data_IF_428655128104
#
_entry.id   IF_428655128104
#
_cell.length_a   1.000
_cell.length_b   1.000
_cell.length_c   1.000
_cell.angle_alpha   90.00
_cell.angle_beta   90.00
_cell.angle_gamma   90.00
#
_symmetry.space_group_name_H-M   'P 1'
#
loop_
_entity.id
_entity.type
_entity.pdbx_description
1 polymer ?
#
# COMPACT_ATOMS: atom_id res chain seq x y z
N UNK A 1 7.06 7.69 -21.44
CA UNK A 1 6.10 7.89 -20.03
C UNK A 1 6.38 8.48 -19.16
N UNK A 2 5.40 8.92 -18.35
CA UNK A 2 5.85 9.54 -17.31
C UNK A 2 6.27 8.90 -15.96
N UNK A 3 7.27 9.08 -15.17
CA UNK A 3 7.38 8.28 -13.91
C UNK A 3 5.75 8.70 -13.11
N UNK A 4 5.78 8.37 -11.91
CA UNK A 4 4.62 8.59 -10.65
C UNK A 4 5.35 8.21 -9.67
N UNK A 5 4.87 9.52 -8.43
CA UNK A 5 5.07 9.81 -7.21
C UNK A 5 3.83 8.72 -6.63
N UNK A 6 4.29 8.04 -5.70
CA UNK A 6 3.62 7.33 -4.66
C UNK A 6 3.96 7.73 -3.45
N UNK A 7 3.00 8.21 -2.63
CA UNK A 7 2.75 8.38 -1.01
C UNK A 7 2.08 7.32 -0.30
N UNK A 8 2.43 6.93 0.84
CA UNK A 8 1.40 6.57 1.57
C UNK A 8 1.94 5.77 2.47
N UNK A 9 1.91 4.26 3.15
CA UNK A 9 2.24 3.29 4.55
C UNK A 9 2.52 2.48 4.18
N UNK A 10 3.93 2.31 4.52
CA UNK A 10 4.96 0.87 4.86
C UNK A 10 4.33 0.38 6.03
N UNK A 11 4.43 -1.20 5.22
CA UNK A 11 4.50 -2.01 6.33
C UNK A 11 5.53 -3.18 5.63
N UNK A 12 6.01 -3.47 7.24
CA UNK A 12 6.88 -4.75 7.27
C UNK A 12 6.75 -5.78 6.85
N UNK A 13 7.18 -6.69 5.93
CA UNK A 13 7.34 -8.16 5.49
C UNK A 13 5.89 -8.98 6.21
N UNK A 14 7.00 -9.24 8.10
CA UNK A 14 6.01 -10.09 8.52
C UNK A 14 4.90 -9.39 9.22
N UNK A 15 4.71 -8.20 9.29
CA UNK A 15 3.45 -7.61 9.92
C UNK A 15 2.07 -7.76 8.60
N UNK A 16 2.67 -7.73 7.83
CA UNK A 16 2.11 -8.17 6.29
C UNK A 16 1.59 -10.00 5.56
N UNK A 17 2.33 -10.34 6.39
CA UNK A 17 1.97 -11.67 6.07
C UNK A 17 1.13 -11.67 7.60
N UNK A 18 1.21 -11.58 8.50
CA UNK A 18 0.19 -11.23 9.91
C UNK A 18 -1.20 -10.92 9.93
N UNK A 19 -1.46 -9.77 8.44
CA UNK A 19 -2.46 -9.34 7.94
C UNK A 19 -3.53 -10.38 6.98
N UNK A 20 -2.05 -10.64 6.69
CA UNK A 20 -2.91 -11.38 5.35
C UNK A 20 -3.28 -12.78 6.37
N UNK A 21 -2.75 -13.76 6.99
CA UNK A 21 -3.01 -15.13 7.91
C UNK A 21 -4.34 -14.27 8.83
N UNK A 22 -4.20 -13.72 9.50
CA UNK A 22 -5.46 -13.04 10.31
C UNK A 22 -6.32 -12.78 9.79
N UNK A 23 -6.58 -12.30 8.49
CA UNK A 23 -8.21 -11.43 8.52
C UNK A 23 -9.15 -12.61 7.37
N UNK A 24 -10.12 -12.97 7.83
CA UNK A 24 -10.39 -14.32 7.42
C UNK A 24 -10.94 -14.42 5.69
N UNK A 25 -11.65 -13.17 5.52
CA UNK A 25 -11.73 -13.10 4.16
C UNK A 25 -10.76 -13.17 3.00
N UNK A 26 -9.74 -12.89 3.78
CA UNK A 26 -8.23 -13.27 2.83
C UNK A 26 -8.06 -14.33 2.91
N UNK A 27 -8.36 -15.38 3.40
CA UNK A 27 -7.72 -16.63 3.70
C UNK A 27 -8.41 -17.80 2.47
N UNK A 28 -9.85 -17.11 1.82
CA UNK A 28 -10.31 -17.86 0.52
C UNK A 28 -8.95 -18.01 -0.53
N UNK A 29 -8.26 -16.19 -0.79
CA UNK A 29 -7.43 -16.71 -1.20
C UNK A 29 -5.98 -16.64 -0.91
N UNK A 30 -5.65 -17.21 0.23
CA UNK A 30 -4.56 -18.08 0.27
C UNK A 30 -4.56 -18.83 0.09
N UNK A 31 -5.57 -19.62 0.10
CA UNK A 31 -5.84 -21.12 -0.83
C UNK A 31 -5.40 -21.48 -2.09
N UNK A 32 -6.26 -20.40 -3.14
CA UNK A 32 -5.37 -20.38 -4.36
C UNK A 32 -4.65 -19.48 -4.66
N UNK A 33 -4.29 -18.75 -4.02
CA UNK A 33 -2.72 -17.54 -4.50
C UNK A 33 -1.36 -18.09 -3.74
N UNK A 34 -1.49 -18.76 -2.78
CA UNK A 34 -0.70 -19.79 -1.58
C UNK A 34 0.25 -18.25 -1.06
N UNK A 35 1.52 -18.53 -1.55
CA UNK A 35 2.73 -17.93 -0.68
C UNK A 35 2.77 -16.20 -1.38
N UNK A 36 1.84 -15.91 -2.25
CA UNK A 36 2.30 -14.61 -2.87
C UNK A 36 1.18 -13.74 -2.02
N UNK A 37 1.50 -12.81 -1.10
CA UNK A 37 0.77 -12.06 -0.03
C UNK A 37 0.28 -11.04 -1.10
N UNK A 38 1.31 -10.54 -2.32
CA UNK A 38 0.58 -9.60 -3.31
C UNK A 38 -0.68 -9.46 -3.55
N UNK A 39 -0.19 -10.84 -4.80
CA UNK A 39 -1.20 -11.63 -5.50
C UNK A 39 -2.68 -11.74 -4.34
N UNK A 40 -2.41 -12.21 -3.29
CA UNK A 40 -3.46 -12.46 -2.10
C UNK A 40 -4.25 -10.90 -1.72
N UNK A 41 -3.59 -10.50 -1.71
CA UNK A 41 -4.18 -8.82 -1.58
C UNK A 41 -4.91 -8.63 -2.45
N UNK A 42 -4.50 -8.41 -3.81
CA UNK A 42 -4.71 -8.04 -4.67
C UNK A 42 -6.13 -8.58 -5.45
N UNK A 43 -5.97 -9.76 -5.48
CA UNK A 43 -7.36 -10.07 -5.66
C UNK A 43 -8.89 -10.25 -4.23
N UNK A 44 -8.31 -10.44 -3.16
CA UNK A 44 -9.36 -10.03 -1.82
C UNK A 44 -9.69 -8.29 -2.36
N UNK A 45 -8.69 -7.35 -2.49
CA UNK A 45 -9.03 -6.52 -2.66
C UNK A 45 -10.18 -6.12 -3.98
N UNK A 46 -9.93 -7.11 -4.97
CA UNK A 46 -10.55 -7.06 -6.23
C UNK A 46 -12.26 -7.67 -6.10
N UNK A 47 -12.34 -8.39 -5.41
CA UNK A 47 -13.55 -8.96 -4.83
C UNK A 47 -14.24 -7.80 -4.14
N UNK A 48 -13.59 -7.70 -3.49
CA UNK A 48 -14.21 -6.31 -2.17
C UNK A 48 -15.54 -5.79 -2.94
N UNK A 49 -16.85 -5.42 -2.43
CA UNK A 49 -17.92 -4.87 -3.21
C UNK A 49 -17.55 -3.07 -3.55
N UNK A 50 -17.78 -1.94 -4.31
CA UNK A 50 -17.42 -0.76 -4.41
C UNK A 50 -17.01 -0.14 -2.95
N UNK A 51 -18.19 -0.15 -2.43
CA UNK A 51 -18.06 0.71 -0.82
C UNK A 51 -16.77 0.40 -0.09
N UNK A 52 -16.62 -0.81 0.09
CA UNK A 52 -15.42 -1.86 1.20
C UNK A 52 -14.29 -1.36 0.08
N UNK A 53 -14.25 -1.74 -1.12
CA UNK A 53 -12.47 -0.84 -2.23
C UNK A 53 -12.41 0.45 -1.97
N UNK A 54 -13.14 1.16 -1.45
CA UNK A 54 -12.67 2.66 -1.09
C UNK A 54 -12.16 2.41 -0.03
N UNK A 55 -12.23 1.78 1.21
CA UNK A 55 -11.35 1.83 2.41
C UNK A 55 -10.44 0.69 2.17
N UNK A 56 -10.38 0.07 1.05
CA UNK A 56 -8.89 -0.96 1.15
C UNK A 56 -7.88 -0.39 -0.07
N UNK A 57 -6.79 0.34 0.51
CA UNK A 57 -5.74 0.84 -0.24
C UNK A 57 -5.41 -0.36 -1.16
N UNK A 58 -4.70 0.69 -2.60
CA UNK A 58 -3.90 -0.63 -3.57
C UNK A 58 -2.63 -0.65 -2.53
N UNK A 59 -1.87 -1.52 -3.34
CA UNK A 59 -0.39 -1.75 -2.89
C UNK A 59 0.41 -1.72 -3.48
N UNK A 60 1.63 -1.48 -3.42
CA UNK A 60 3.17 -1.91 -4.03
C UNK A 60 3.86 -2.39 -3.45
N UNK A 61 5.21 -3.56 -4.04
CA UNK A 61 6.21 -3.93 -3.40
C UNK A 61 7.36 -2.91 -3.38
N UNK A 62 7.57 -2.46 -1.92
CA UNK A 62 8.68 -1.30 -2.42
C UNK A 62 10.05 -2.61 -1.75
N UNK A 63 11.02 -2.76 -2.32
CA UNK A 63 12.48 -3.66 -1.81
C UNK A 63 13.36 -3.09 -1.74
N UNK A 64 13.57 -3.19 -1.13
CA UNK A 64 15.36 -3.00 0.09
C UNK A 64 16.13 -2.44 -1.03
N UNK A 65 16.66 -1.12 -0.81
CA UNK A 65 17.69 -0.59 -1.72
C UNK A 65 18.90 -0.99 -1.77
N UNK A 66 19.02 -1.83 -0.12
CA UNK A 66 20.70 -2.26 0.54
C UNK A 66 20.87 -4.01 0.16
N UNK A 67 19.72 -4.40 -0.22
CA UNK A 67 19.77 -6.11 0.29
C UNK A 67 18.43 -6.40 -1.24
N UNK A 68 18.78 -6.69 -2.34
CA UNK A 68 17.39 -7.04 -3.55
C UNK A 68 17.16 -8.25 -3.22
N UNK A 69 17.60 -9.37 -1.85
CA UNK A 69 17.16 -10.40 -2.12
C UNK A 69 16.29 -10.81 -0.34
N UNK A 70 16.41 -9.92 0.07
CA UNK A 70 15.74 -9.05 1.30
C UNK A 70 14.47 -9.16 1.14
N UNK A 71 13.68 -9.59 1.93
CA UNK A 71 12.04 -9.57 1.78
C UNK A 71 11.07 -8.33 1.94
N UNK A 72 10.61 -7.92 0.58
CA UNK A 72 10.01 -6.65 0.57
C UNK A 72 9.28 -6.11 1.73
N UNK A 73 9.18 -4.79 1.85
CA UNK A 73 8.49 -4.22 2.73
C UNK A 73 7.08 -3.60 1.38
N UNK A 74 5.67 -3.26 1.94
CA UNK A 74 4.74 -3.34 1.61
C UNK A 74 3.86 -1.56 1.58
N UNK A 75 4.24 -0.85 0.69
CA UNK A 75 3.46 0.34 0.44
C UNK A 75 2.35 0.60 -0.45
N UNK A 76 1.53 0.57 0.96
CA UNK A 76 -0.26 0.48 1.17
C UNK A 76 -0.20 2.19 0.13
N UNK A 77 -1.03 2.94 -0.86
CA UNK A 77 -1.18 3.33 -1.64
C UNK A 77 -2.42 5.00 -0.94
N UNK A 78 -1.66 5.96 -0.38
CA UNK A 78 -2.92 6.88 0.14
C UNK A 78 -2.57 8.08 -1.30
N UNK A 79 -1.50 8.39 -1.46
CA UNK A 79 -1.59 9.50 -3.20
C UNK A 79 -0.87 9.32 -3.59
N UNK A 80 -1.20 9.30 -5.16
CA UNK A 80 -0.16 9.26 -6.38
C UNK A 80 -0.49 10.64 -7.49
N UNK A 81 0.73 11.04 -7.61
CA UNK A 81 1.00 11.77 -8.75
C UNK A 81 1.62 11.37 -9.93
N UNK A 82 1.26 11.20 -11.19
CA UNK A 82 2.27 11.12 -12.39
C UNK A 82 3.28 12.84 -12.51
N UNK A 83 4.25 12.55 -12.90
CA UNK A 83 5.71 13.36 -13.77
C UNK A 83 5.73 13.50 -15.00
N UNK A 84 5.91 14.25 -15.38
CA UNK A 84 6.07 14.69 -16.53
C UNK A 84 7.31 15.39 -16.61
N UNK A 85 8.41 15.59 -15.28
CA UNK A 85 9.38 16.33 -15.74
C UNK A 85 10.51 16.27 -14.34
N UNK A 86 11.37 16.06 -13.99
CA UNK A 86 12.30 16.48 -12.82
C UNK A 86 11.91 17.42 -11.78
N UNK A 87 11.76 18.51 -12.96
CA UNK A 87 11.48 20.02 -12.13
C UNK A 87 10.15 19.91 -11.36
N UNK A 88 8.78 18.97 -11.78
CA UNK A 88 7.67 18.57 -11.22
C UNK A 88 8.13 18.02 -9.31
N UNK A 89 9.23 17.18 -9.68
CA UNK A 89 9.56 16.35 -8.30
C UNK A 89 9.88 17.32 -7.28
N UNK A 90 11.04 18.14 -7.58
CA UNK A 90 11.61 18.75 -6.72
C UNK A 90 10.53 19.86 -6.53
N UNK A 91 9.71 20.24 -7.50
CA UNK A 91 8.72 20.80 -6.74
C UNK A 91 7.12 20.40 -5.31
N UNK A 92 7.10 18.90 -5.51
CA UNK A 92 6.37 18.40 -4.23
C UNK A 92 7.29 17.96 -3.50
N UNK A 93 8.88 18.01 -3.80
CA UNK A 93 9.52 18.12 -2.67
C UNK A 93 9.37 19.21 -1.55
N UNK A 94 9.31 20.26 -2.19
CA UNK A 94 9.82 21.77 -1.59
C UNK A 94 8.59 22.21 -1.01
N UNK A 95 6.79 22.03 -2.00
CA UNK A 95 5.98 22.19 -1.41
C UNK A 95 5.46 21.40 -0.06
N UNK A 96 6.00 19.99 -0.01
CA UNK A 96 5.64 19.31 1.66
C UNK A 96 4.56 18.35 0.98
N UNK A 97 4.71 17.81 -0.67
CA UNK A 97 3.65 16.68 -0.97
C UNK A 97 4.18 15.62 -0.34
N UNK A 98 5.53 15.45 -0.18
CA UNK A 98 5.96 14.07 0.76
C UNK A 98 5.99 14.14 1.73
N UNK A 99 5.64 15.41 2.53
CA UNK A 99 5.29 15.04 3.91
C UNK A 99 3.56 14.20 4.22
N UNK A 100 3.80 13.63 5.71
CA UNK A 100 2.88 12.75 6.04
C UNK A 100 1.39 14.09 6.24
N UNK A 101 0.24 13.82 5.83
CA UNK A 101 -1.18 14.56 6.00
C UNK A 101 -2.14 14.15 7.16
N UNK A 102 -3.07 15.10 7.89
CA UNK A 102 -3.87 14.46 8.49
C UNK A 102 -4.80 13.83 7.81
N UNK A 103 -4.93 14.16 6.19
CA UNK A 103 -5.88 12.69 5.21
C UNK A 103 -5.12 11.49 5.34
N UNK A 104 -4.24 11.66 5.09
CA UNK A 104 -2.96 10.13 5.43
C UNK A 104 -3.56 9.47 6.27
N UNK A 105 -3.55 10.25 7.74
CA UNK A 105 -3.32 9.80 8.92
C UNK A 105 -5.43 9.19 8.64
N UNK A 106 -5.84 9.61 8.28
CA UNK A 106 -7.17 9.31 8.80
C UNK A 106 -7.61 7.99 7.45
N UNK A 107 -7.07 8.26 6.67
CA UNK A 107 -7.24 7.08 5.67
C UNK A 107 -6.60 5.62 6.09
N UNK A 108 -5.27 5.77 6.91
CA UNK A 108 -5.20 4.70 8.01
C UNK A 108 -5.88 3.77 8.82
N UNK A 109 -6.41 5.13 9.41
CA UNK A 109 -7.40 5.11 10.14
C UNK A 109 -8.54 3.76 9.84
N UNK A 110 -9.09 4.09 9.02
CA UNK A 110 -10.38 4.01 8.24
C UNK A 110 -10.24 2.86 7.93
N UNK A 111 -8.85 2.33 7.16
CA UNK A 111 -8.34 1.01 6.52
C UNK A 111 -8.23 -0.24 7.49
N UNK A 112 -7.59 0.34 9.31
CA UNK A 112 -7.30 -0.56 10.20
C UNK A 112 -8.42 -0.49 11.06
N UNK A 113 -9.67 0.14 10.89
CA UNK A 113 -10.97 -0.15 11.39
C UNK A 113 -11.61 -0.56 10.55
N UNK A 114 -11.42 -0.74 8.99
CA UNK A 114 -12.16 -1.79 8.03
C UNK A 114 -11.43 -3.11 8.49
N UNK A 115 -10.12 -3.59 8.24
CA UNK A 115 -9.68 -4.35 8.51
C UNK A 115 -10.19 -5.35 9.85
N UNK A 116 -10.04 -4.37 11.20
CA UNK A 116 -10.55 -4.66 12.25
C UNK A 116 -12.11 -5.38 12.20
N UNK A 117 -13.34 -4.74 11.60
CA UNK A 117 -14.53 -4.81 11.22
C UNK A 117 -14.88 -6.30 10.75
N UNK A 118 -13.83 -6.26 9.32
CA UNK A 118 -13.78 -7.84 8.78
C UNK A 118 -12.85 -9.09 9.59
N UNK A 119 -12.70 -8.37 10.72
CA UNK A 119 -12.56 -9.59 12.16
C UNK A 119 -10.74 -9.98 11.66
N UNK A 120 -10.12 -9.07 10.87
CA UNK A 120 -8.65 -9.11 10.97
C UNK A 120 -7.72 -8.66 12.04
N UNK A 121 -6.69 -8.42 12.00
CA UNK A 121 -5.75 -8.34 13.57
C UNK A 121 -5.64 -7.34 13.83
N UNK A 122 -5.52 -6.84 15.02
CA UNK A 122 -5.35 -5.47 15.05
C UNK A 122 -4.04 -5.00 15.25
N UNK A 123 -3.60 -4.06 13.92
CA UNK A 123 -2.71 -3.48 13.59
C UNK A 123 -2.69 -2.06 14.11
N UNK A 124 -1.46 -1.57 14.96
CA UNK A 124 -1.40 -0.47 15.23
C UNK A 124 -0.34 0.44 14.30
N UNK A 125 -0.81 1.74 14.43
CA UNK A 125 -0.27 2.75 13.52
C UNK A 125 1.09 2.67 13.48
N UNK A 126 1.35 2.95 14.49
CA UNK A 126 2.71 2.79 14.84
C UNK A 126 4.16 1.43 13.78
N UNK A 127 3.23 0.38 13.67
CA UNK A 127 3.82 0.06 12.73
C UNK A 127 4.08 0.27 11.09
N UNK A 128 3.25 1.31 11.06
CA UNK A 128 3.12 1.63 9.55
C UNK A 128 4.12 2.76 9.69
N UNK A 129 4.99 3.29 8.33
CA UNK A 129 5.88 4.71 8.58
C UNK A 129 5.53 5.50 7.12
N UNK A 130 5.05 6.30 6.98
CA UNK A 130 4.61 7.09 5.96
C UNK A 130 5.74 7.15 5.08
N UNK A 131 5.95 6.82 3.51
CA UNK A 131 7.01 7.14 2.65
C UNK A 131 6.47 7.23 1.60
N UNK A 132 7.28 7.16 0.10
CA UNK A 132 7.34 7.21 -0.88
C UNK A 132 8.17 6.49 -1.65
N UNK A 133 7.62 6.43 -2.80
CA UNK A 133 8.28 5.23 -4.07
C UNK A 133 8.28 6.44 -4.94
N UNK A 134 8.89 5.79 -6.11
CA UNK A 134 8.64 6.41 -7.53
C UNK A 134 8.43 4.95 -8.32
N UNK A 135 7.32 5.23 -9.20
CA UNK A 135 7.35 4.17 -10.23
C UNK A 135 7.46 4.67 -11.52
N UNK A 136 8.72 3.82 -12.26
CA UNK A 136 9.10 4.49 -13.86
C UNK A 136 8.51 4.19 -14.59
N UNK A 137 7.22 3.41 -14.25
CA UNK A 137 6.48 2.75 -15.32
C UNK A 137 4.88 2.67 -14.83
N UNK A 138 4.34 3.81 -14.44
CA UNK A 138 3.18 3.79 -14.12
C UNK A 138 1.96 3.04 -14.85
N UNK A 139 1.84 3.02 -16.12
CA UNK A 139 0.88 3.07 -16.92
C UNK A 139 1.28 1.30 -17.56
N UNK A 140 2.41 1.06 -16.73
CA UNK A 140 1.84 -0.92 -17.00
C UNK A 140 1.06 -1.47 -15.65
N UNK A 141 0.16 -0.57 -14.68
CA UNK A 141 -0.12 -1.06 -13.88
C UNK A 141 -1.68 0.34 -14.07
N UNK A 142 -2.71 -0.39 -14.75
CA UNK A 142 -4.51 0.48 -14.52
C UNK A 142 -4.40 0.91 -12.87
N UNK A 143 -4.86 2.19 -12.95
CA UNK A 143 -5.21 3.11 -11.84
C UNK A 143 -7.10 2.76 -12.13
#
# INVERSE_FOLDING_TARGET
>A
MGDAIICGYVLKHSAFQELIQGTPTMQEFVEIYGANPVQVYDRWRGSLPPEKKKKAPKLRCKPDPKDPRAAPDFLFISRYRLLHSQSQFQRLRINGYLKETEKDKSRLRDWLQFIRDDGGPVLQAEQFTFGQMVDEDPGMYNF
#
